data_IF_368765074759
#
_entry.id   IF_368765074759
#
_cell.length_a   1.000
_cell.length_b   1.000
_cell.length_c   1.000
_cell.angle_alpha   90.00
_cell.angle_beta   90.00
_cell.angle_gamma   90.00
#
_symmetry.space_group_name_H-M   'P 1'
#
loop_
_entity.id
_entity.type
_entity.pdbx_description
1 polymer ?
#
# COMPACT_ATOMS: atom_id res chain seq x y z
N UNK A 1 3.06 -5.24 3.42
CA UNK A 1 1.79 -4.72 3.80
C UNK A 1 0.96 -3.58 3.69
N UNK A 2 -0.36 -3.73 3.26
CA UNK A 2 -1.23 -1.74 3.04
C UNK A 2 -2.04 -2.01 3.82
N UNK A 3 -2.19 -0.98 4.58
CA UNK A 3 -3.35 -0.65 5.48
C UNK A 3 -3.88 0.99 5.14
N UNK A 4 -5.93 0.74 3.98
CA UNK A 4 -6.12 1.59 3.71
C UNK A 4 -7.08 2.08 5.24
N UNK A 5 -7.13 3.15 5.21
CA UNK A 5 -8.29 3.94 6.01
C UNK A 5 -9.42 4.05 5.57
N UNK A 6 -10.48 3.32 5.96
CA UNK A 6 -12.16 4.04 5.62
C UNK A 6 -12.79 4.68 6.63
N UNK A 7 -13.40 5.87 6.21
CA UNK A 7 -14.05 6.69 6.88
C UNK A 7 -15.24 6.00 7.92
N UNK A 8 -15.19 6.58 8.72
CA UNK A 8 -16.28 6.28 9.80
C UNK A 8 -15.99 4.48 9.89
N UNK A 9 -15.29 3.85 9.73
CA UNK A 9 -15.09 2.42 9.75
C UNK A 9 -13.65 1.75 10.57
N UNK A 10 -12.92 0.79 10.57
CA UNK A 10 -12.12 0.38 11.03
C UNK A 10 -11.37 0.18 9.99
N UNK A 11 -9.71 1.01 9.73
CA UNK A 11 -8.79 -0.17 8.86
C UNK A 11 -9.01 -1.03 8.14
N UNK A 12 -8.56 -1.20 7.16
CA UNK A 12 -8.32 -2.47 6.17
C UNK A 12 -7.24 -2.89 6.24
N UNK A 13 -6.63 -3.82 6.14
CA UNK A 13 -5.26 -4.43 6.47
C UNK A 13 -5.28 -5.79 5.12
N UNK A 14 -4.32 -5.34 4.19
CA UNK A 14 -4.16 -6.05 3.19
C UNK A 14 -2.87 -6.55 2.82
N UNK A 15 -2.17 -8.36 3.35
CA UNK A 15 -0.84 -8.45 3.39
C UNK A 15 -0.34 -9.43 2.10
N UNK A 16 0.54 -8.97 1.29
CA UNK A 16 0.68 -9.18 -0.03
C UNK A 16 2.03 -10.06 0.30
N UNK A 17 2.28 -10.82 -0.17
CA UNK A 17 3.60 -12.24 -0.09
C UNK A 17 4.03 -12.09 -1.71
N UNK A 18 5.25 -11.88 -1.84
CA UNK A 18 5.74 -11.86 -3.58
C UNK A 18 6.62 -12.80 -2.94
N UNK A 19 6.21 -13.14 -4.24
CA UNK A 19 7.83 -14.54 -4.96
C UNK A 19 8.81 -13.73 -5.93
N UNK A 20 9.83 -14.36 -5.64
CA UNK A 20 11.19 -13.85 -6.65
C UNK A 20 10.39 -13.62 -7.74
N UNK A 21 10.91 -12.33 -8.32
CA UNK A 21 10.58 -12.02 -9.76
C UNK A 21 9.28 -11.42 -9.64
N UNK A 22 7.99 -10.91 -8.43
CA UNK A 22 7.06 -10.35 -8.48
C UNK A 22 7.36 -9.20 -8.02
N UNK A 23 6.48 -7.81 -8.08
CA UNK A 23 6.25 -6.71 -7.68
C UNK A 23 4.94 -6.07 -7.61
N UNK A 24 4.97 -5.49 -6.87
CA UNK A 24 3.69 -4.69 -6.61
C UNK A 24 3.86 -3.46 -6.66
N UNK A 25 2.65 -2.62 -7.28
CA UNK A 25 2.43 -1.37 -7.76
C UNK A 25 1.59 -0.70 -6.79
N UNK A 26 2.06 0.45 -5.86
CA UNK A 26 0.78 1.23 -4.75
C UNK A 26 0.76 2.50 -4.71
N UNK A 27 -0.13 3.03 -4.41
CA UNK A 27 0.11 4.48 -4.01
C UNK A 27 0.86 4.72 -2.94
N UNK A 28 1.57 5.57 -3.09
CA UNK A 28 2.48 6.20 -1.99
C UNK A 28 1.43 7.31 -0.42
N UNK A 29 0.80 7.55 -1.15
CA UNK A 29 0.10 8.30 0.43
C UNK A 29 -1.50 8.55 0.20
N UNK A 30 -1.92 8.15 -0.74
CA UNK A 30 -3.91 7.81 -1.35
C UNK A 30 -4.10 6.92 -2.22
N UNK A 31 -4.71 6.53 -1.93
CA UNK A 31 -5.87 6.01 -3.41
C UNK A 31 -7.12 6.56 -4.00
N UNK A 32 -8.00 6.71 -4.84
CA UNK A 32 -8.96 7.10 -5.30
C UNK A 32 -10.05 5.97 -4.69
N UNK A 33 -10.81 6.12 -4.24
CA UNK A 33 -11.70 4.80 -3.41
C UNK A 33 -13.25 5.41 -4.67
N UNK A 34 -14.25 4.53 -4.67
CA UNK A 34 -15.43 4.73 -5.32
C UNK A 34 -16.56 5.17 -4.13
N UNK A 35 -17.14 6.55 -4.13
CA UNK A 35 -18.03 6.03 -2.69
C UNK A 35 -19.62 6.60 -3.52
N UNK A 36 -20.56 6.83 -2.61
CA UNK A 36 -21.49 7.58 -2.99
C UNK A 36 -22.14 8.84 -3.77
N UNK A 37 -21.11 9.53 -3.47
CA UNK A 37 -20.99 11.05 -4.12
C UNK A 37 -19.55 11.27 -5.01
N UNK A 38 -18.88 9.87 -5.78
CA UNK A 38 -18.06 9.74 -6.49
C UNK A 38 -16.61 9.68 -5.70
N UNK A 39 -15.29 10.19 -5.87
CA UNK A 39 -14.07 9.60 -5.79
C UNK A 39 -14.25 10.20 -4.49
N UNK A 40 -13.28 9.70 -3.46
CA UNK A 40 -12.78 10.10 -2.68
C UNK A 40 -11.16 9.50 -2.26
N UNK A 41 -10.17 10.48 -1.49
CA UNK A 41 -9.02 9.94 -1.66
C UNK A 41 -8.97 9.25 -0.03
N UNK A 42 -8.72 7.84 -0.44
CA UNK A 42 -8.65 7.57 0.88
C UNK A 42 -6.76 7.05 1.25
N UNK A 43 -6.33 7.38 2.74
CA UNK A 43 -5.14 7.39 2.97
C UNK A 43 -4.70 5.93 3.32
N UNK A 44 -3.74 5.50 2.17
CA UNK A 44 -2.75 4.51 2.57
C UNK A 44 -1.43 4.56 3.22
N UNK A 45 -1.54 3.50 3.72
CA UNK A 45 -0.37 2.90 4.57
C UNK A 45 0.01 1.85 3.78
N UNK A 46 1.64 1.81 3.88
CA UNK A 46 2.17 0.67 3.48
C UNK A 46 3.57 0.41 4.09
N UNK A 47 4.01 -0.84 4.32
CA UNK A 47 5.12 -1.24 5.31
C UNK A 47 5.52 -2.61 4.92
N UNK A 48 7.05 -3.00 5.25
CA UNK A 48 7.39 -3.89 5.28
C UNK A 48 7.14 -5.21 6.90
N UNK A 49 6.75 -6.13 6.26
CA UNK A 49 6.34 -7.25 7.73
C UNK A 49 8.47 -7.17 8.50
N UNK A 50 8.17 -7.85 10.14
CA UNK A 50 9.31 -8.21 10.33
C UNK A 50 9.53 -9.29 9.57
N UNK A 51 10.66 -9.19 9.32
CA UNK A 51 11.89 -10.85 9.00
C UNK A 51 11.66 -11.68 10.47
N UNK A 52 10.78 -12.90 10.56
CA UNK A 52 11.12 -13.54 11.72
C UNK A 52 12.07 -14.65 11.56
N UNK A 53 12.56 -15.41 10.26
CA UNK A 53 13.63 -16.03 10.01
C UNK A 53 13.74 -15.52 8.82
N UNK A 54 15.52 -16.38 8.30
CA UNK A 54 16.50 -15.94 7.11
C UNK A 54 16.79 -14.37 6.43
N UNK A 55 16.63 -14.11 5.37
CA UNK A 55 16.82 -12.78 4.97
C UNK A 55 15.89 -12.73 3.52
N UNK A 56 15.07 -11.02 3.68
CA UNK A 56 14.29 -10.49 2.22
C UNK A 56 14.92 -9.39 1.65
N UNK A 57 15.48 -9.36 0.47
CA UNK A 57 16.45 -8.09 -0.38
C UNK A 57 14.61 -8.02 -0.92
N UNK A 58 14.89 -6.80 -1.85
CA UNK A 58 13.96 -5.96 -2.17
C UNK A 58 14.62 -4.64 -2.98
N UNK A 59 14.00 -4.31 -4.23
CA UNK A 59 13.83 -3.39 -5.19
C UNK A 59 13.26 -2.20 -4.39
N UNK A 60 12.86 -1.11 -4.03
CA UNK A 60 11.85 0.64 -4.06
C UNK A 60 12.06 0.94 -5.04
N UNK A 61 11.04 1.68 -6.35
CA UNK A 61 11.08 2.70 -7.17
C UNK A 61 10.02 3.44 -6.36
N UNK A 62 10.60 4.77 -6.31
CA UNK A 62 9.60 5.61 -5.91
C UNK A 62 9.23 6.84 -7.03
N UNK A 63 8.14 7.14 -7.55
CA UNK A 63 7.78 7.93 -8.56
C UNK A 63 7.61 9.18 -7.97
N UNK A 64 8.15 10.14 -8.33
CA UNK A 64 7.77 11.68 -7.51
C UNK A 64 6.94 12.57 -8.81
N UNK A 65 6.43 13.24 -8.82
CA UNK A 65 5.59 13.95 -9.80
C UNK A 65 7.07 15.30 -10.13
N UNK A 66 7.51 15.71 -10.86
CA UNK A 66 8.57 16.94 -11.28
C UNK A 66 7.69 18.39 -11.11
N UNK A 67 7.57 19.45 -10.57
CA UNK A 67 7.40 20.36 -10.72
C UNK A 67 8.20 21.16 -10.74
#
# INVERSE_FOLDING_TARGET
MLVEQRPRAQSRADVIVLEQGEALIFTTRHRPVRGARGYYRATLRHGVSRVVSGRRYGLGVIFHNAE
#
